data_IF_446332952257
#
_entry.id   IF_446332952257
#
_cell.length_a   1.000
_cell.length_b   1.000
_cell.length_c   1.000
_cell.angle_alpha   90.00
_cell.angle_beta   90.00
_cell.angle_gamma   90.00
#
_symmetry.space_group_name_H-M   'P 1'
#
loop_
_entity.id
_entity.type
_entity.pdbx_description
1 polymer ?
#
# COMPACT_ATOMS: atom_id res chain seq x y z
N UNK A 1 -5.22 13.30 -9.40
CA UNK A 1 -4.35 12.70 -10.51
C UNK A 1 -2.78 12.59 -9.32
N UNK A 2 -2.12 13.40 -9.38
CA UNK A 2 -0.76 13.50 -9.63
C UNK A 2 -0.19 12.53 -7.61
N UNK A 3 -1.54 13.04 -6.60
CA UNK A 3 -1.05 12.11 -5.45
C UNK A 3 -1.87 10.53 -5.57
N UNK A 4 -2.96 10.23 -6.41
CA UNK A 4 -3.45 9.01 -6.45
C UNK A 4 -2.18 8.16 -7.46
N UNK A 5 -1.53 8.60 -8.36
CA UNK A 5 -0.32 7.77 -9.01
C UNK A 5 0.57 7.60 -8.21
N UNK A 6 1.11 8.67 -7.62
CA UNK A 6 2.19 8.44 -6.61
C UNK A 6 1.68 7.24 -5.18
N UNK A 7 0.72 7.58 -4.91
CA UNK A 7 0.12 6.44 -3.73
C UNK A 7 0.18 4.71 -4.36
N UNK A 8 -0.33 5.21 -5.43
CA UNK A 8 -0.47 3.12 -6.35
C UNK A 8 0.95 2.81 -6.91
N UNK A 9 2.27 4.14 -6.89
CA UNK A 9 3.62 3.40 -6.59
C UNK A 9 4.10 3.08 -5.26
N UNK A 10 3.88 3.68 -4.16
CA UNK A 10 4.38 3.47 -3.39
C UNK A 10 3.57 2.22 -2.68
N UNK A 11 2.12 1.79 -3.30
CA UNK A 11 1.41 0.57 -2.71
C UNK A 11 2.41 -0.60 -3.57
N UNK A 12 2.94 -0.27 -4.57
CA UNK A 12 3.26 -1.24 -5.14
C UNK A 12 4.56 -2.05 -4.53
N UNK A 13 5.55 -0.59 -4.20
CA UNK A 13 6.84 -1.14 -3.35
C UNK A 13 6.26 -1.60 -1.77
N UNK A 14 5.30 -0.95 -1.28
CA UNK A 14 5.38 -1.48 0.17
C UNK A 14 4.78 -2.82 -0.13
N UNK A 15 3.63 -3.34 -1.17
CA UNK A 15 3.80 -4.91 -1.00
C UNK A 15 4.67 -5.69 -1.52
N UNK A 16 5.73 -5.13 -2.29
CA UNK A 16 7.10 -5.97 -2.67
C UNK A 16 8.15 -5.93 -1.41
N UNK A 17 8.70 -5.10 -0.68
CA UNK A 17 8.70 -4.95 0.67
C UNK A 17 8.54 -6.02 1.53
N UNK A 18 7.42 -5.86 2.05
CA UNK A 18 6.56 -7.31 2.20
C UNK A 18 6.96 -8.52 2.12
N UNK A 19 6.40 -8.51 1.01
CA UNK A 19 6.70 -10.08 0.24
C UNK A 19 8.49 -10.19 0.66
N UNK A 20 9.25 -9.62 0.51
CA UNK A 20 11.08 -9.64 0.48
C UNK A 20 10.64 -9.85 2.25
N UNK A 21 10.67 -9.13 3.25
CA UNK A 21 10.46 -9.78 4.51
C UNK A 21 10.11 -11.12 4.70
N UNK A 22 8.51 -11.22 4.14
CA UNK A 22 8.01 -12.81 3.71
C UNK A 22 9.46 -13.94 3.36
N UNK A 23 9.72 -13.92 1.98
CA UNK A 23 10.68 -14.47 1.71
C UNK A 23 12.26 -14.83 2.59
N UNK A 24 12.84 -13.56 3.49
CA UNK A 24 13.57 -13.86 4.01
C UNK A 24 13.64 -14.13 5.25
N UNK A 25 12.16 -14.62 5.65
CA UNK A 25 12.16 -14.93 7.28
C UNK A 25 12.32 -14.38 8.33
N UNK A 26 11.93 -12.65 8.09
CA UNK A 26 11.86 -11.55 9.06
C UNK A 26 10.65 -11.84 9.42
N UNK A 27 10.45 -12.50 10.57
CA UNK A 27 9.00 -12.56 11.05
C UNK A 27 8.14 -10.88 11.27
N UNK A 28 8.98 -10.55 12.38
CA UNK A 28 8.58 -9.03 13.28
C UNK A 28 8.29 -8.14 11.36
N UNK A 29 9.26 -8.13 10.79
CA UNK A 29 9.62 -6.49 9.67
C UNK A 29 8.00 -7.26 8.87
N UNK A 30 7.89 -8.68 8.41
CA UNK A 30 6.75 -9.25 7.90
C UNK A 30 5.03 -8.55 8.68
N UNK A 31 5.00 -8.70 9.85
CA UNK A 31 4.04 -8.31 10.61
C UNK A 31 3.79 -7.09 10.62
N UNK A 32 4.70 -5.86 10.82
CA UNK A 32 4.67 -4.45 11.07
C UNK A 32 4.44 -4.27 9.63
N UNK A 33 5.38 -4.40 8.26
CA UNK A 33 5.28 -4.32 7.02
C UNK A 33 4.31 -4.56 6.35
N UNK A 34 3.70 -6.01 6.90
CA UNK A 34 2.33 -6.17 6.23
C UNK A 34 1.18 -5.18 6.82
N UNK A 35 1.38 -4.76 7.63
CA UNK A 35 -0.11 -4.08 8.64
C UNK A 35 0.31 -2.63 7.90
N UNK A 36 0.99 -1.96 7.42
CA UNK A 36 2.00 -0.96 6.89
C UNK A 36 0.96 -0.67 5.41
N UNK A 37 1.35 -2.17 4.86
CA UNK A 37 1.04 -2.43 3.36
C UNK A 37 -0.35 -2.37 3.20
N UNK A 38 -1.00 -3.14 4.08
CA UNK A 38 -2.50 -3.10 3.95
C UNK A 38 -2.99 -1.55 4.30
N UNK A 39 -2.61 -0.74 5.41
CA UNK A 39 -3.32 0.61 5.52
C UNK A 39 -2.88 1.10 4.52
N UNK A 40 -1.93 1.40 3.50
CA UNK A 40 -1.67 2.24 2.57
C UNK A 40 -2.75 1.57 1.21
N UNK A 41 -2.62 0.08 0.78
CA UNK A 41 -3.25 -0.02 0.11
C UNK A 41 -4.90 0.32 0.16
N UNK A 42 -5.30 -0.19 1.65
CA UNK A 42 -6.61 0.37 1.88
C UNK A 42 -7.07 2.14 1.44
N UNK A 43 -5.74 3.38 2.36
CA UNK A 43 -5.67 4.91 1.86
C UNK A 43 -5.59 4.55 0.10
N UNK A 44 -4.91 3.78 -0.77
CA UNK A 44 -4.90 4.12 -2.41
C UNK A 44 -6.07 3.92 -2.88
N UNK A 45 -7.22 2.80 -2.63
CA UNK A 45 -8.04 2.28 -2.56
C UNK A 45 -8.97 3.28 -2.56
N UNK A 46 -9.19 3.95 -1.29
CA UNK A 46 -9.72 4.83 -0.86
C UNK A 46 -9.69 6.63 -1.69
N UNK A 47 -8.21 6.82 -2.17
CA UNK A 47 -8.40 7.91 -3.29
C UNK A 47 -8.79 7.66 -4.45
N UNK A 48 -8.47 6.71 -5.23
CA UNK A 48 -8.96 5.82 -6.14
C UNK A 48 -10.62 6.09 -6.41
N UNK A 49 -10.88 5.55 -5.44
CA UNK A 49 -12.67 5.50 -5.47
C UNK A 49 -13.40 6.75 -5.36
N UNK A 50 -12.49 7.78 -4.11
CA UNK A 50 -12.53 9.56 -4.61
C UNK A 50 -12.78 10.01 -5.87
N UNK A 51 -11.23 9.76 -6.19
CA UNK A 51 -11.16 10.41 -7.78
C UNK A 51 -11.98 9.84 -8.68
N UNK A 52 -12.26 8.53 -8.53
CA UNK A 52 -13.18 8.10 -9.47
C UNK A 52 -14.98 8.44 -9.85
N UNK A 53 -15.24 8.50 -8.50
CA UNK A 53 -16.77 8.46 -8.06
C UNK A 53 -16.56 9.74 -7.65
N UNK A 54 -16.34 10.36 -7.10
CA UNK A 54 -16.21 12.03 -6.69
C UNK A 54 -17.02 11.89 -5.29
N UNK A 55 -16.59 11.15 -4.36
CA UNK A 55 -16.95 11.75 -3.23
C UNK A 55 -15.96 12.74 -2.51
N UNK A 56 -16.94 14.05 -2.65
CA UNK A 56 -16.30 15.26 -2.51
C UNK A 56 -15.93 15.64 -1.09
#
# INVERSE_FOLDING_TARGET
MYMTVILIFISVLAIRGTLTNKREGNKPGFYIGGLLTLATVGVTLLAIYDELIGIQ
#
